data_IF_232757064654
#
_entry.id   IF_232757064654
#
_cell.length_a   1.000
_cell.length_b   1.000
_cell.length_c   1.000
_cell.angle_alpha   90.00
_cell.angle_beta   90.00
_cell.angle_gamma   90.00
#
_symmetry.space_group_name_H-M   'P 1'
#
loop_
_entity.id
_entity.type
_entity.pdbx_description
1 polymer ?
#
# COMPACT_ATOMS: atom_id res chain seq x y z
N UNK A 1 72.59 0.68 7.74
CA UNK A 1 72.27 -0.57 6.72
C UNK A 1 73.53 -1.57 7.79
N UNK A 2 73.76 -1.69 9.07
CA UNK A 2 74.38 -2.29 9.70
C UNK A 2 73.07 -2.65 11.05
N UNK A 3 72.52 -1.82 11.12
CA UNK A 3 71.21 -2.25 12.00
C UNK A 3 70.25 -3.40 11.26
N UNK A 4 69.78 -2.97 10.40
CA UNK A 4 68.94 -4.23 9.41
C UNK A 4 69.89 -5.44 9.14
N UNK A 5 70.90 -5.47 8.99
CA UNK A 5 71.35 -6.88 9.55
C UNK A 5 71.85 -7.41 10.84
N UNK A 6 71.45 -7.01 11.41
CA UNK A 6 72.03 -7.05 13.01
C UNK A 6 70.63 -8.06 13.73
N UNK A 7 69.39 -7.53 13.28
CA UNK A 7 68.36 -7.77 13.89
C UNK A 7 66.94 -8.06 13.27
N UNK A 8 67.37 -8.64 11.77
CA UNK A 8 66.91 -9.53 10.93
C UNK A 8 65.10 -10.12 11.09
N UNK A 9 65.41 -10.90 12.45
CA UNK A 9 63.89 -10.97 13.06
C UNK A 9 63.10 -10.01 13.65
N UNK A 10 63.10 -8.69 13.97
CA UNK A 10 62.52 -7.71 13.85
C UNK A 10 61.93 -7.09 12.44
N UNK A 11 62.74 -7.55 11.59
CA UNK A 11 62.33 -6.29 10.58
C UNK A 11 61.52 -7.39 9.91
N UNK A 12 61.34 -8.67 9.83
CA UNK A 12 60.43 -9.40 9.29
C UNK A 12 59.38 -9.80 9.86
N UNK A 13 58.97 -9.53 11.68
CA UNK A 13 58.29 -10.00 12.05
C UNK A 13 57.01 -8.06 12.54
N UNK A 14 57.66 -7.39 12.02
CA UNK A 14 57.03 -6.01 12.08
C UNK A 14 56.22 -5.80 10.38
N UNK A 15 57.07 -6.65 9.43
CA UNK A 15 56.56 -6.40 7.79
C UNK A 15 55.15 -7.40 8.01
N UNK A 16 55.73 -8.81 8.74
CA UNK A 16 54.22 -9.80 8.88
C UNK A 16 53.04 -9.29 9.82
N UNK A 17 53.92 -8.28 10.74
CA UNK A 17 52.62 -7.75 11.57
C UNK A 17 51.67 -6.36 10.85
N UNK A 18 52.22 -5.99 10.31
CA UNK A 18 52.11 -4.78 9.39
C UNK A 18 50.65 -5.38 8.24
N UNK A 19 51.29 -6.46 7.75
CA UNK A 19 50.70 -7.87 6.73
C UNK A 19 49.29 -7.90 7.17
N UNK A 20 49.54 -8.29 8.26
CA UNK A 20 48.29 -9.21 9.00
C UNK A 20 47.42 -7.58 9.47
N UNK A 21 47.81 -6.77 10.00
CA UNK A 21 46.86 -5.58 10.23
C UNK A 21 46.52 -4.77 8.86
N UNK A 22 46.90 -4.95 8.03
CA UNK A 22 46.18 -4.66 6.66
C UNK A 22 45.21 -5.31 6.25
N UNK A 23 45.33 -7.22 6.36
CA UNK A 23 44.13 -7.81 6.25
C UNK A 23 43.08 -7.59 7.12
N UNK A 24 43.45 -7.86 8.11
CA UNK A 24 42.29 -7.73 9.48
C UNK A 24 41.40 -6.21 8.85
N UNK A 25 42.08 -5.25 8.41
CA UNK A 25 41.42 -4.10 8.58
C UNK A 25 40.21 -3.96 7.11
N UNK A 26 41.08 -5.05 6.12
CA UNK A 26 40.51 -4.82 4.40
C UNK A 26 39.50 -5.65 4.66
N UNK A 27 39.10 -7.10 5.59
CA UNK A 27 38.35 -7.63 5.73
C UNK A 27 36.96 -7.42 5.95
N UNK A 28 35.74 -6.81 4.83
CA UNK A 28 34.50 -6.26 5.33
C UNK A 28 33.56 -7.72 5.70
N UNK A 29 32.77 -7.77 6.77
CA UNK A 29 32.00 -8.83 6.66
C UNK A 29 31.03 -8.89 5.90
N UNK A 30 30.56 -9.85 5.09
CA UNK A 30 29.15 -9.41 4.42
C UNK A 30 27.76 -10.84 4.69
N UNK A 31 26.96 -10.16 4.57
CA UNK A 31 25.98 -11.13 4.79
C UNK A 31 24.97 -11.29 3.62
N UNK A 32 23.82 -12.55 3.36
CA UNK A 32 22.83 -12.33 2.33
C UNK A 32 21.93 -11.23 2.66
N UNK A 33 21.56 -11.20 1.15
CA UNK A 33 21.15 -9.75 1.00
C UNK A 33 19.47 -10.03 1.27
N UNK A 34 18.31 -9.19 2.06
CA UNK A 34 17.16 -9.93 2.55
C UNK A 34 16.24 -9.63 1.45
N UNK A 35 16.84 -8.51 0.07
CA UNK A 35 15.92 -8.34 -0.71
C UNK A 35 16.25 -9.29 -2.50
N UNK A 36 17.31 -9.06 -2.59
CA UNK A 36 18.00 -10.37 -3.83
C UNK A 36 18.39 -10.99 -3.05
N UNK A 37 17.96 -12.44 -2.54
CA UNK A 37 18.71 -13.69 -2.46
C UNK A 37 19.25 -14.46 -3.64
N UNK A 38 20.24 -14.69 -4.13
CA UNK A 38 21.65 -15.30 -3.12
C UNK A 38 22.50 -13.94 -3.02
N UNK A 39 22.68 -12.73 -3.22
CA UNK A 39 23.38 -11.61 -3.28
C UNK A 39 24.08 -11.53 -2.03
N UNK A 40 25.63 -11.69 -1.77
CA UNK A 40 26.45 -11.56 -0.84
C UNK A 40 26.27 -9.70 -0.68
N UNK A 41 26.14 -8.93 0.52
CA UNK A 41 25.98 -7.29 0.94
C UNK A 41 27.05 -7.14 2.01
N UNK A 42 27.54 -6.08 1.64
CA UNK A 42 28.40 -5.41 2.86
C UNK A 42 27.32 -4.79 3.65
N UNK A 43 27.56 -4.13 5.12
CA UNK A 43 27.04 -3.84 6.36
C UNK A 43 26.26 -2.95 5.43
N UNK A 44 27.07 -1.50 5.17
CA UNK A 44 26.26 -0.25 4.46
C UNK A 44 25.67 -0.77 3.35
N UNK A 45 25.76 -1.19 2.28
CA UNK A 45 24.72 -2.10 1.37
C UNK A 45 23.54 -2.45 2.27
N UNK A 46 23.70 -3.15 3.43
CA UNK A 46 22.71 -3.65 3.81
C UNK A 46 21.84 -2.93 4.52
N UNK A 47 22.76 -2.15 5.10
CA UNK A 47 21.68 -0.41 5.54
C UNK A 47 20.83 0.03 4.72
N UNK A 48 21.32 0.56 3.70
CA UNK A 48 20.04 0.82 2.44
C UNK A 48 19.15 -0.03 2.36
N UNK A 49 19.58 -1.21 1.97
CA UNK A 49 18.80 -1.92 1.64
C UNK A 49 17.29 -2.23 2.79
N UNK A 50 17.46 -2.15 3.63
CA UNK A 50 16.57 -2.34 5.30
C UNK A 50 16.29 -1.26 5.12
N UNK A 51 16.37 -0.13 4.83
CA UNK A 51 15.63 1.38 5.05
C UNK A 51 15.00 1.74 3.52
N UNK A 52 15.32 1.44 2.36
CA UNK A 52 14.54 1.21 1.44
C UNK A 52 13.33 0.28 1.51
N UNK A 53 13.38 -1.03 1.92
CA UNK A 53 12.62 -2.00 2.31
C UNK A 53 11.49 -1.48 3.48
N UNK A 54 11.86 -0.80 4.66
CA UNK A 54 10.86 -0.58 5.59
C UNK A 54 10.29 0.83 4.92
N UNK A 55 10.78 1.77 4.01
CA UNK A 55 10.24 3.00 3.44
C UNK A 55 9.04 2.37 2.77
N UNK A 56 9.07 1.35 2.04
CA UNK A 56 8.45 0.71 0.61
C UNK A 56 7.12 0.55 1.52
N UNK A 57 7.47 -0.50 2.63
CA UNK A 57 6.15 -1.28 3.63
C UNK A 57 5.49 -0.02 4.34
N UNK A 58 5.69 0.93 4.84
CA UNK A 58 4.97 2.14 5.36
C UNK A 58 4.30 2.52 4.30
N UNK A 59 4.48 3.07 3.01
CA UNK A 59 3.38 3.42 2.37
C UNK A 59 2.94 2.15 1.73
N UNK A 60 2.86 1.16 1.70
CA UNK A 60 1.64 0.06 1.50
C UNK A 60 0.83 -0.08 2.44
N UNK A 61 0.68 -0.42 4.08
CA UNK A 61 0.17 0.40 5.28
C UNK A 61 -0.67 1.44 5.10
N UNK A 62 -0.09 2.51 4.99
CA UNK A 62 -0.94 3.88 5.05
C UNK A 62 -2.10 3.79 3.94
N UNK A 63 -1.67 3.26 2.63
CA UNK A 63 -2.82 3.13 1.23
C UNK A 63 -4.02 2.17 2.00
N UNK A 64 -3.64 1.01 2.78
CA UNK A 64 -4.54 0.15 2.73
C UNK A 64 -5.30 0.95 3.94
N UNK A 65 -4.72 1.67 5.38
CA UNK A 65 -5.39 2.27 6.22
C UNK A 65 -6.68 3.13 5.55
N UNK A 66 -6.20 3.95 4.69
CA UNK A 66 -6.93 4.88 4.07
C UNK A 66 -8.15 4.21 3.17
N UNK A 67 -8.21 3.04 2.42
CA UNK A 67 -8.89 2.27 2.17
C UNK A 67 -9.91 1.66 3.16
N UNK A 68 -9.13 1.16 4.10
CA UNK A 68 -10.30 0.82 5.22
C UNK A 68 -10.94 1.64 5.79
N UNK A 69 -10.48 3.17 5.87
CA UNK A 69 -11.33 4.13 6.47
C UNK A 69 -12.80 4.38 5.53
N UNK A 70 -12.61 4.95 4.57
CA UNK A 70 -13.38 4.99 3.47
C UNK A 70 -14.46 3.88 3.39
N UNK A 71 -13.91 2.55 3.56
CA UNK A 71 -15.03 1.32 4.04
C UNK A 71 -15.88 1.34 5.00
N UNK A 72 -15.32 1.91 6.30
CA UNK A 72 -16.22 2.01 7.38
C UNK A 72 -16.74 3.07 7.25
N UNK A 73 -16.76 4.13 7.04
CA UNK A 73 -17.54 5.24 6.52
C UNK A 73 -18.94 4.59 5.47
N UNK A 74 -18.52 3.83 4.75
CA UNK A 74 -19.92 3.38 3.99
C UNK A 74 -20.83 2.59 4.85
N UNK A 75 -19.80 1.68 4.94
CA UNK A 75 -20.73 0.80 6.20
C UNK A 75 -21.53 1.68 7.30
N UNK A 76 -21.32 2.57 7.80
CA UNK A 76 -21.59 3.37 8.92
C UNK A 76 -22.82 4.16 8.37
N UNK A 77 -22.87 4.80 6.84
CA UNK A 77 -23.82 5.16 6.21
C UNK A 77 -25.08 4.06 5.92
N UNK A 78 -24.69 2.65 5.24
CA UNK A 78 -25.50 1.72 5.54
C UNK A 78 -26.30 1.45 6.78
N UNK A 79 -25.60 1.24 8.19
CA UNK A 79 -26.18 0.75 9.60
C UNK A 79 -26.84 2.35 9.76
N UNK A 80 -27.00 3.47 9.32
CA UNK A 80 -27.41 4.56 9.71
C UNK A 80 -28.88 4.83 8.85
N UNK A 81 -29.09 4.46 7.51
CA UNK A 81 -29.75 3.89 6.73
C UNK A 81 -31.23 2.68 7.81
N UNK A 82 -29.97 1.96 7.48
CA UNK A 82 -30.85 0.51 8.38
C UNK A 82 -31.44 0.89 9.62
N UNK A 83 -30.80 1.66 10.36
CA UNK A 83 -31.58 1.80 11.47
C UNK A 83 -32.90 2.81 11.55
N UNK A 84 -32.74 4.06 10.97
CA UNK A 84 -33.71 4.55 10.16
C UNK A 84 -35.03 4.11 10.07
N UNK A 85 -34.73 3.17 8.41
CA UNK A 85 -35.55 2.30 8.09
C UNK A 85 -36.53 1.00 9.28
N UNK A 86 -35.42 0.50 10.31
CA UNK A 86 -36.43 -0.13 10.77
C UNK A 86 -36.95 0.64 12.13
N UNK A 87 -36.06 1.68 12.65
CA UNK A 87 -37.05 2.60 13.47
C UNK A 87 -38.55 3.52 13.00
N UNK A 88 -38.61 3.42 11.49
CA UNK A 88 -39.67 4.03 10.94
C UNK A 88 -40.80 2.89 10.57
N UNK A 89 -40.01 1.07 10.48
CA UNK A 89 -40.89 -0.06 10.11
C UNK A 89 -41.60 -0.05 11.94
N UNK A 90 -41.12 0.00 12.89
CA UNK A 90 -41.38 -0.60 14.13
C UNK A 90 -42.43 0.66 14.37
N UNK A 91 -41.95 1.84 14.41
CA UNK A 91 -43.44 3.31 14.50
C UNK A 91 -44.61 2.86 13.80
N UNK A 92 -44.45 2.60 12.58
CA UNK A 92 -45.61 1.68 11.52
C UNK A 92 -46.15 0.84 12.52
N UNK A 93 -45.67 -0.21 12.64
CA UNK A 93 -46.60 -1.65 13.21
C UNK A 93 -46.80 -1.38 14.70
N UNK A 94 -46.49 -0.29 15.37
CA UNK A 94 -46.98 -0.03 16.82
C UNK A 94 -48.60 0.92 16.71
N UNK A 95 -48.56 1.28 15.43
CA UNK A 95 -49.56 2.38 14.86
C UNK A 95 -49.39 3.23 15.74
N UNK A 96 -48.01 4.32 15.64
CA UNK A 96 -47.83 5.80 15.65
C UNK A 96 -48.42 6.23 14.84
N UNK A 97 -48.64 8.22 14.66
CA UNK A 97 -48.76 8.93 13.63
C UNK A 97 -47.63 8.46 12.99
N UNK A 98 -47.89 8.24 11.78
CA UNK A 98 -46.80 8.06 11.02
C UNK A 98 -47.18 9.71 10.04
N UNK A 99 -45.82 10.59 10.32
CA UNK A 99 -45.47 11.61 9.81
C UNK A 99 -45.57 11.29 8.20
N UNK A 100 -46.39 11.86 7.14
CA UNK A 100 -46.37 11.37 5.71
C UNK A 100 -45.16 11.76 4.90
N UNK A 101 -44.31 13.13 5.30
CA UNK A 101 -43.17 13.78 5.02
C UNK A 101 -42.01 12.87 4.96
N UNK A 102 -42.25 12.15 6.58
CA UNK A 102 -40.88 11.15 6.70
C UNK A 102 -40.87 9.81 5.23
N UNK A 103 -42.60 9.67 5.37
CA UNK A 103 -42.55 8.18 3.99
C UNK A 103 -42.19 8.98 2.74
N UNK A 104 -42.72 10.24 2.22
CA UNK A 104 -42.59 10.83 0.87
C UNK A 104 -40.87 11.15 1.44
N UNK A 105 -39.68 11.30 2.07
CA UNK A 105 -38.71 11.16 2.34
C UNK A 105 -37.90 9.75 1.92
N UNK A 106 -38.10 9.00 2.54
CA UNK A 106 -38.19 7.43 1.80
C UNK A 106 -38.27 6.65 0.90
N UNK A 107 -39.19 7.10 0.15
CA UNK A 107 -39.88 6.41 -1.16
C UNK A 107 -39.01 7.25 -2.08
N UNK A 108 -38.92 9.00 -1.38
CA UNK A 108 -37.64 10.07 -2.22
C UNK A 108 -36.36 9.71 -2.83
N UNK A 109 -35.67 8.96 -1.38
CA UNK A 109 -34.61 8.73 -1.74
C UNK A 109 -34.01 7.17 -1.85
N UNK A 110 -35.34 6.23 -1.72
CA UNK A 110 -35.14 5.10 -2.68
C UNK A 110 -35.18 5.60 -4.25
N UNK A 111 -36.33 5.81 -4.64
CA UNK A 111 -36.46 6.29 -5.77
C UNK A 111 -35.32 7.39 -6.41
N UNK A 112 -34.89 8.07 -5.82
CA UNK A 112 -33.47 9.19 -6.10
C UNK A 112 -32.27 8.31 -6.33
N UNK A 113 -31.75 7.57 -5.53
CA UNK A 113 -30.86 6.21 -5.65
C UNK A 113 -31.44 5.42 -6.60
N UNK A 114 -32.57 5.00 -7.28
CA UNK A 114 -32.77 4.09 -8.43
C UNK A 114 -32.09 4.95 -9.30
N UNK A 115 -32.69 6.06 -9.67
CA UNK A 115 -32.75 6.67 -11.07
C UNK A 115 -31.10 7.30 -10.94
N UNK A 116 -30.16 7.18 -9.88
CA UNK A 116 -28.68 7.96 -10.02
C UNK A 116 -27.90 6.48 -10.27
N UNK A 117 -28.47 5.39 -9.94
CA UNK A 117 -28.05 4.03 -10.33
C UNK A 117 -28.09 3.53 -11.83
N UNK A 118 -29.26 3.81 -12.54
CA UNK A 118 -29.89 3.75 -13.68
C UNK A 118 -29.16 4.78 -14.28
N UNK A 119 -28.50 6.28 -14.44
CA UNK A 119 -27.89 6.79 -15.24
C UNK A 119 -26.58 6.90 -15.24
N UNK A 120 -25.86 6.20 -14.25
CA UNK A 120 -24.59 5.51 -13.95
C UNK A 120 -24.57 4.79 -14.97
N UNK A 121 -25.46 3.44 -14.68
CA UNK A 121 -25.34 2.03 -16.15
C UNK A 121 -25.44 2.99 -17.32
N UNK A 122 -26.44 3.43 -17.84
CA UNK A 122 -26.73 3.88 -18.77
C UNK A 122 -25.87 4.48 -19.65
N UNK A 123 -24.95 5.29 -19.16
CA UNK A 123 -23.55 6.21 -19.13
C UNK A 123 -22.27 5.39 -19.72
N UNK A 124 -22.62 4.39 -18.86
CA UNK A 124 -21.14 3.44 -18.75
C UNK A 124 -21.35 2.34 -20.48
N UNK A 125 -22.77 2.10 -20.51
CA UNK A 125 -23.23 1.34 -22.02
C UNK A 125 -22.91 1.95 -23.31
N UNK A 126 -23.34 3.41 -23.09
CA UNK A 126 -23.62 4.39 -23.94
C UNK A 126 -21.70 4.85 -24.32
N UNK A 127 -20.80 4.88 -23.37
CA UNK A 127 -19.50 4.87 -23.65
C UNK A 127 -18.40 3.69 -24.65
N UNK A 128 -19.28 2.28 -23.81
CA UNK A 128 -18.97 1.37 -24.47
C UNK A 128 -19.49 1.07 -26.15
N UNK A 129 -20.59 1.53 -26.28
CA UNK A 129 -21.18 1.62 -27.53
C UNK A 129 -20.20 2.28 -28.18
N UNK A 130 -19.99 3.44 -27.59
CA UNK A 130 -19.46 4.57 -28.64
C UNK A 130 -18.00 4.39 -29.27
N UNK A 131 -17.26 3.78 -28.51
CA UNK A 131 -15.89 3.06 -28.14
C UNK A 131 -15.92 1.80 -29.35
N UNK A 132 -16.83 1.34 -29.16
CA UNK A 132 -17.28 -0.44 -30.64
C UNK A 132 -17.45 0.71 -32.01
N UNK A 133 -18.41 1.67 -31.88
CA UNK A 133 -18.99 2.57 -33.38
C UNK A 133 -17.25 3.34 -34.08
N UNK A 134 -16.66 3.76 -32.86
CA UNK A 134 -15.29 4.73 -33.57
C UNK A 134 -13.85 4.07 -33.95
N UNK A 135 -14.65 2.54 -33.71
CA UNK A 135 -13.49 1.03 -34.35
C UNK A 135 -14.20 0.41 -35.89
N UNK A 136 -15.25 0.90 -36.09
CA UNK A 136 -15.84 0.13 -37.17
C UNK A 136 -15.51 1.37 -38.35
N UNK A 137 -15.06 2.36 -38.41
CA UNK A 137 -14.67 3.04 -39.20
C UNK A 137 -13.97 2.33 -40.66
N UNK A 138 -14.39 2.02 -41.69
CA UNK A 138 -13.73 0.99 -42.72
C UNK A 138 -12.79 1.76 -43.28
N UNK A 139 -11.72 1.91 -43.10
CA UNK A 139 -10.59 2.43 -44.12
C UNK A 139 -10.70 1.80 -45.40
N UNK A 140 -11.82 2.78 -46.34
CA UNK A 140 -11.86 2.37 -48.12
C UNK A 140 -11.02 3.23 -48.38
#
# INVERSE_FOLDING_TARGET
WTFIKHNPGIIIGAVLAAAILIWTYGCQTRVVSIVNNPQLVTRPELQIEVEHFLAQKKLEVDTFISQAELKFEDLDRQDELRNALFGMALTFMQGGQINPAAVALVIGSILGLGATVDNIRKRTVIATLKGQNAGSVPTS
#
